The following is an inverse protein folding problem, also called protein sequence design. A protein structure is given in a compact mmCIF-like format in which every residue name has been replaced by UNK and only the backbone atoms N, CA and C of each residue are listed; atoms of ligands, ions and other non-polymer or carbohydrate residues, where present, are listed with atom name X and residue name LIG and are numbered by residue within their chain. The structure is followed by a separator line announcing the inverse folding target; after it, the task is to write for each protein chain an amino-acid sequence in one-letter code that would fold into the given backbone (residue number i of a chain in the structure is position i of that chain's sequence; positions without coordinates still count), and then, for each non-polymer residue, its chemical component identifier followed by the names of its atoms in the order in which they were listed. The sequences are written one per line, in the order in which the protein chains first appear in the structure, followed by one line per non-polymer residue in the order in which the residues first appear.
data_IF_755109868967
#
_entry.id   IF_755109868967
#
_cell.length_a   1.000
_cell.length_b   1.000
_cell.length_c   1.000
_cell.angle_alpha   90.00
_cell.angle_beta   90.00
_cell.angle_gamma   90.00
#
_symmetry.space_group_name_H-M   'P 1'
#
loop_
_entity.id
_entity.type
_entity.pdbx_description
1 polymer ?
#
# COMPACT_ATOMS: atom_id res chain seq x y z
N UNK A 1 -4.27 10.72 -22.25
CA UNK A 1 -5.29 9.94 -21.18
C UNK A 1 -6.00 11.36 -21.02
N UNK A 2 -7.52 11.09 -20.70
CA UNK A 2 -8.35 11.98 -20.66
C UNK A 2 -8.20 12.46 -19.67
N UNK A 3 -8.44 14.33 -19.11
CA UNK A 3 -8.38 14.36 -17.70
C UNK A 3 -9.77 13.66 -16.78
N UNK A 4 -9.35 13.39 -15.69
CA UNK A 4 -10.76 12.65 -14.67
C UNK A 4 -10.27 11.42 -14.50
N UNK A 5 -9.58 10.81 -15.32
CA UNK A 5 -9.71 9.14 -15.01
C UNK A 5 -8.33 8.83 -13.99
N UNK A 6 -8.61 7.96 -13.45
CA UNK A 6 -8.15 7.61 -12.16
C UNK A 6 -6.36 6.67 -12.47
N UNK A 7 -6.14 6.56 -13.93
CA UNK A 7 -5.13 5.99 -14.46
C UNK A 7 -3.82 6.84 -14.41
N UNK A 8 -3.99 8.12 -13.38
CA UNK A 8 -2.86 8.72 -13.21
C UNK A 8 -1.39 7.52 -13.21
N UNK A 9 -0.64 7.41 -13.23
CA UNK A 9 0.78 6.00 -13.42
C UNK A 9 0.56 5.99 -11.79
N UNK A 10 1.04 7.29 -10.98
CA UNK A 10 1.36 7.57 -9.74
C UNK A 10 -0.25 7.18 -8.57
N UNK A 11 -1.18 7.38 -9.52
CA UNK A 11 -2.20 6.70 -8.44
C UNK A 11 -2.83 5.11 -8.42
N UNK A 12 -2.63 4.86 -9.38
CA UNK A 12 -2.18 3.09 -10.13
C UNK A 12 -1.18 2.71 -8.77
N UNK A 13 0.30 3.53 -9.14
CA UNK A 13 1.11 2.63 -8.41
C UNK A 13 0.61 2.72 -6.82
N UNK A 14 0.03 3.64 -6.15
CA UNK A 14 -0.64 3.22 -5.04
C UNK A 14 -1.34 2.60 -4.52
N UNK A 15 -2.78 1.90 -5.57
CA UNK A 15 -3.43 1.40 -5.28
C UNK A 15 -2.50 -0.20 -5.57
N UNK A 16 -1.84 -0.57 -6.29
CA UNK A 16 -0.91 -1.71 -5.95
C UNK A 16 0.11 -1.80 -4.76
N UNK A 17 0.40 -0.55 -4.06
CA UNK A 17 1.27 -0.45 -2.83
C UNK A 17 -0.07 -0.97 -1.64
N UNK A 18 -1.01 -0.74 -2.19
CA UNK A 18 -2.76 -0.79 -0.83
C UNK A 18 -2.81 -2.04 -1.24
N UNK A 19 -2.81 -3.02 -2.25
CA UNK A 19 -3.47 -4.08 -2.79
C UNK A 19 -1.82 -5.44 -2.09
N UNK A 20 -0.92 -4.42 -2.59
CA UNK A 20 0.36 -5.52 -1.88
C UNK A 20 0.82 -6.16 -0.24
N UNK A 21 -0.25 -4.91 0.34
CA UNK A 21 0.19 -4.55 1.61
C UNK A 21 -1.47 -5.51 2.41
N UNK A 22 -1.87 -5.53 1.30
CA UNK A 22 -3.68 -6.04 1.98
C UNK A 22 -4.34 -4.91 2.76
N UNK A 23 -4.24 -3.41 2.40
CA UNK A 23 -4.95 -2.73 2.85
C UNK A 23 -6.48 -2.71 2.06
N UNK A 24 -5.77 -3.09 0.92
CA UNK A 24 -7.01 -3.60 -0.34
C UNK A 24 -7.61 -4.87 -0.82
N UNK A 25 -8.67 -5.33 -0.57
CA UNK A 25 -8.39 -6.64 -0.79
C UNK A 25 -8.52 -7.23 -1.95
N UNK A 26 -8.70 -8.62 -2.59
CA UNK A 26 -8.92 -8.41 -4.26
C UNK A 26 -10.44 -8.15 -4.56
N UNK A 27 -11.26 -8.39 -3.67
CA UNK A 27 -12.65 -7.91 -4.33
C UNK A 27 -13.26 -6.71 -3.79
N UNK A 28 -12.18 -6.09 -3.45
CA UNK A 28 -12.70 -4.58 -3.43
C UNK A 28 -11.86 -3.56 -4.52
N UNK A 29 -10.67 -4.66 -5.39
CA UNK A 29 -9.53 -4.19 -6.16
C UNK A 29 -11.26 -4.49 -7.56
N UNK A 30 -11.53 -5.49 -7.75
CA UNK A 30 -12.48 -5.99 -8.75
C UNK A 30 -13.64 -4.81 -8.41
N UNK A 31 -14.23 -4.77 -7.34
CA UNK A 31 -15.23 -3.69 -7.43
C UNK A 31 -14.99 -1.87 -7.36
N UNK A 32 -13.77 -1.75 -7.49
CA UNK A 32 -13.33 -0.89 -7.91
C UNK A 32 -12.94 -0.30 -9.96
N UNK A 33 -12.66 -2.10 -10.24
CA UNK A 33 -12.15 -2.51 -11.54
C UNK A 33 -13.71 -1.41 -12.26
N UNK A 34 -14.53 -2.45 -12.00
CA UNK A 34 -15.57 -2.81 -12.35
C UNK A 34 -16.43 -1.65 -12.70
N UNK A 35 -16.66 -0.71 -11.32
CA UNK A 35 -17.22 0.33 -11.32
C UNK A 35 -16.18 1.82 -12.43
N UNK A 36 -15.13 1.71 -12.72
CA UNK A 36 -14.73 2.04 -13.74
C UNK A 36 -14.85 1.94 -15.53
N UNK A 37 -14.86 0.43 -15.40
CA UNK A 37 -15.21 -0.24 -16.59
C UNK A 37 -17.08 0.03 -16.77
N UNK A 38 -17.58 0.46 -16.34
CA UNK A 38 -18.92 0.74 -16.07
C UNK A 38 -19.14 2.19 -16.23
N UNK A 39 -17.81 3.01 -16.37
CA UNK A 39 -17.53 4.96 -16.43
C UNK A 39 -16.80 5.11 -17.70
N UNK A 40 -16.98 4.21 -18.47
CA UNK A 40 -16.18 3.93 -19.70
C UNK A 40 -16.34 3.69 -20.81
N UNK A 41 -16.70 4.80 -21.86
CA UNK A 41 -17.07 3.77 -23.21
C UNK A 41 -16.01 3.14 -24.08
N UNK A 42 -15.01 2.79 -23.64
CA UNK A 42 -13.78 1.78 -23.90
C UNK A 42 -12.94 1.61 -22.81
N UNK A 43 -13.15 0.89 -22.29
CA UNK A 43 -12.35 0.89 -21.06
C UNK A 43 -10.73 0.45 -21.36
N UNK A 44 -9.52 0.18 -21.05
CA UNK A 44 -8.69 -0.80 -21.11
C UNK A 44 -8.83 -1.82 -20.80
N UNK A 45 -7.78 -2.64 -21.64
CA UNK A 45 -7.81 -4.41 -21.33
C UNK A 45 -7.16 -4.51 -19.80
N UNK A 46 -6.34 -3.95 -19.42
CA UNK A 46 -5.64 -4.51 -18.22
C UNK A 46 -6.73 -4.14 -17.32
N UNK A 47 -7.61 -3.17 -17.55
CA UNK A 47 -9.17 -3.14 -16.49
C UNK A 47 -9.83 -3.84 -16.47
N UNK A 48 -9.95 -4.68 -17.96
CA UNK A 48 -11.26 -5.35 -18.19
C UNK A 48 -11.03 -6.79 -17.34
N UNK A 49 -9.55 -7.41 -17.78
CA UNK A 49 -8.66 -8.38 -16.91
C UNK A 49 -8.99 -8.09 -15.58
N UNK A 50 -8.97 -7.27 -15.07
CA UNK A 50 -8.73 -6.91 -13.55
C UNK A 50 -9.87 -7.56 -12.84
N UNK A 51 -11.26 -7.22 -13.57
CA UNK A 51 -12.38 -7.45 -13.26
C UNK A 51 -12.96 -8.98 -12.90
N UNK A 52 -11.99 -9.93 -13.46
CA UNK A 52 -12.11 -11.28 -13.36
C UNK A 52 -11.08 -12.08 -13.06
N UNK A 53 -10.17 -11.39 -12.27
CA UNK A 53 -9.05 -12.25 -12.12
C UNK A 53 -8.93 -12.95 -10.86
N UNK A 54 -8.42 -13.99 -10.97
CA UNK A 54 -8.60 -15.21 -9.42
C UNK A 54 -7.74 -14.74 -8.55
N UNK A 55 -6.80 -14.38 -8.52
CA UNK A 55 -6.08 -13.79 -6.96
C UNK A 55 -5.07 -12.79 -7.43
N UNK A 56 -4.67 -12.36 -6.21
CA UNK A 56 -3.85 -10.80 -5.73
C UNK A 56 -2.72 -10.65 -6.52
N UNK A 57 -1.90 -11.77 -6.85
CA UNK A 57 -0.72 -11.25 -7.26
C UNK A 57 -0.74 -11.28 -8.75
N UNK A 58 -1.83 -11.85 -8.98
CA UNK A 58 -2.26 -11.61 -11.24
C UNK A 58 -2.81 -10.29 -10.97
N UNK A 59 -3.42 -9.78 -9.83
CA UNK A 59 -4.30 -8.73 -10.31
C UNK A 59 -3.20 -7.92 -9.73
N UNK A 60 -1.65 -7.78 -8.78
CA UNK A 60 -0.82 -6.89 -9.03
C UNK A 60 -0.03 -6.72 -10.19
N UNK A 61 0.40 -7.97 -10.59
CA UNK A 61 0.91 -7.88 -11.79
C UNK A 61 0.35 -6.91 -13.55
N UNK A 62 -0.94 -7.05 -13.29
CA UNK A 62 -1.65 -6.08 -14.32
C UNK A 62 -2.09 -4.76 -13.98
N UNK A 63 -1.30 -4.39 -12.36
CA UNK A 63 -1.20 -3.24 -12.33
C UNK A 63 0.04 -2.62 -12.29
N UNK A 64 0.96 -3.66 -12.07
CA UNK A 64 2.57 -2.84 -12.80
C UNK A 64 2.52 -3.21 -14.31
N UNK A 65 2.06 -3.54 -15.50
CA UNK A 65 1.83 -3.54 -16.35
C UNK A 65 0.64 -2.40 -17.47
N UNK A 66 0.51 -1.73 -16.31
CA UNK A 66 -0.23 -0.59 -16.93
C UNK A 66 0.72 0.36 -17.91
N UNK A 67 0.08 0.72 -19.07
CA UNK A 67 1.03 1.64 -19.91
C UNK A 67 1.33 2.78 -18.83
N UNK A 68 3.08 3.26 -19.02
CA UNK A 68 3.32 4.19 -18.08
C UNK A 68 3.67 4.34 -16.76
N UNK A 69 3.47 2.85 -16.10
CA UNK A 69 3.76 2.77 -14.68
C UNK A 69 5.34 3.04 -14.55
N UNK A 70 5.01 4.07 -13.04
CA UNK A 70 6.56 4.57 -12.75
C UNK A 70 7.47 3.73 -13.03
N UNK A 71 8.55 3.73 -13.29
CA UNK A 71 9.54 2.80 -12.88
C UNK A 71 10.62 3.51 -11.86
N UNK A 72 10.89 3.59 -10.66
CA UNK A 72 11.65 3.81 -9.26
C UNK A 72 13.39 3.65 -10.01
N UNK A 73 13.69 5.24 -10.64
CA UNK A 73 15.01 5.29 -11.32
C UNK A 73 15.93 5.57 -10.13
N UNK A 74 15.30 6.63 -9.45
CA UNK A 74 16.21 7.48 -8.26
C UNK A 74 15.92 6.72 -6.93
N UNK A 75 16.88 7.01 -5.78
CA UNK A 75 17.02 6.78 -4.25
C UNK A 75 15.56 7.22 -3.39
N UNK A 76 15.38 8.19 -4.02
CA UNK A 76 14.08 9.33 -3.43
C UNK A 76 12.88 8.74 -4.00
N UNK A 77 12.68 8.23 -5.37
CA UNK A 77 11.71 7.64 -5.39
C UNK A 77 11.11 6.47 -4.93
N UNK A 78 12.64 5.52 -5.06
CA UNK A 78 12.07 4.17 -3.65
C UNK A 78 11.99 4.84 -2.43
N UNK A 79 12.35 5.89 -2.02
CA UNK A 79 11.79 6.08 -0.38
C UNK A 79 10.80 6.74 -0.27
N UNK A 80 10.31 7.08 -1.53
CA UNK A 80 9.03 7.38 -1.25
C UNK A 80 7.75 5.74 -1.02
N UNK A 81 8.20 5.49 -2.05
CA UNK A 81 7.48 4.18 -2.03
C UNK A 81 8.16 3.09 -1.15
N UNK A 82 8.92 2.93 -0.29
CA UNK A 82 8.79 2.42 0.81
C UNK A 82 8.07 3.15 2.07
N UNK A 83 8.06 4.65 2.16
CA UNK A 83 7.20 4.86 3.09
C UNK A 83 5.83 4.65 2.62
N UNK A 84 5.38 4.94 1.75
CA UNK A 84 4.07 4.49 1.43
C UNK A 84 3.54 3.23 1.99
N UNK A 85 4.48 2.12 1.59
CA UNK A 85 4.07 1.06 2.09
C UNK A 85 3.72 0.86 3.12
N UNK A 86 5.33 1.85 3.87
CA UNK A 86 4.85 1.67 5.97
C UNK A 86 3.92 2.29 6.32
N UNK A 87 3.10 3.07 5.57
CA UNK A 87 2.21 4.02 5.74
C UNK A 87 0.90 3.01 5.73
N UNK A 88 1.02 2.20 4.83
CA UNK A 88 -0.27 1.13 4.42
C UNK A 88 -0.14 0.02 5.26
N UNK A 89 0.69 -0.73 6.24
CA UNK A 89 1.09 -1.12 7.00
C UNK A 89 0.49 -0.58 7.94
N UNK A 90 0.86 0.81 8.52
CA UNK A 90 0.60 1.26 9.69
C UNK A 90 -0.79 1.52 9.68
N UNK A 91 -1.78 1.68 8.25
CA UNK A 91 -3.37 1.81 8.78
C UNK A 91 -4.18 0.75 8.48
N UNK A 92 -3.24 -0.63 8.19
CA UNK A 92 -3.81 -1.76 8.69
C UNK A 92 -3.69 -2.38 10.12
N UNK A 93 -2.61 -1.46 10.99
CA UNK A 93 -2.58 -1.88 12.32
C UNK A 93 -3.27 -0.92 13.20
N UNK A 94 -3.87 0.19 12.18
CA UNK A 94 -4.76 0.97 13.08
C UNK A 94 -6.23 1.08 13.16
N UNK A 95 -6.42 0.13 11.76
CA UNK A 95 -7.39 -0.59 11.64
C UNK A 95 -8.07 -2.03 12.53
N UNK A 96 -6.73 -2.40 13.15
CA UNK A 96 -6.92 -3.49 13.76
C UNK A 96 -7.08 -5.03 12.55
N UNK A 97 -6.04 -5.02 11.81
CA UNK A 97 -6.42 -5.71 11.06
C UNK A 97 -4.97 -6.56 10.91
N UNK A 98 -4.13 -6.24 11.76
CA UNK A 98 -2.65 -6.66 11.83
C UNK A 98 -2.23 -5.91 13.72
N UNK A 99 -1.42 -6.59 14.23
CA UNK A 99 -0.92 -6.98 15.07
C UNK A 99 0.00 -5.73 14.97
N UNK A 100 1.16 -5.24 16.25
CA UNK A 100 1.79 -4.61 16.03
C UNK A 100 3.19 -5.33 16.06
N UNK A 101 3.31 -6.56 16.15
CA UNK A 101 3.96 -7.72 15.80
C UNK A 101 4.29 -7.91 14.42
N UNK A 102 3.03 -7.89 13.85
CA UNK A 102 2.88 -8.10 12.12
C UNK A 102 3.08 -7.11 11.40
N UNK A 103 2.90 -5.86 12.20
CA UNK A 103 3.85 -4.50 11.63
C UNK A 103 5.17 -4.39 11.42
N UNK A 104 5.61 -4.62 12.36
CA UNK A 104 7.21 -4.74 11.99
C UNK A 104 7.88 -5.93 11.36
N UNK A 105 7.02 -7.02 11.67
CA UNK A 105 7.86 -8.02 10.77
C UNK A 105 7.69 -8.12 9.45
N UNK A 106 6.30 -7.40 9.19
CA UNK A 106 6.46 -7.37 7.47
C UNK A 106 7.04 -6.22 6.91
N UNK A 107 6.91 -5.03 7.90
CA UNK A 107 7.90 -3.37 7.39
C UNK A 107 9.79 -4.11 7.01
N UNK A 108 10.01 -4.89 8.32
CA UNK A 108 11.40 -5.50 7.87
C UNK A 108 11.53 -6.55 7.02
N UNK A 109 10.50 -7.09 6.47
CA UNK A 109 10.67 -8.26 5.67
C UNK A 109 10.78 -7.32 4.32
N UNK A 110 9.64 -6.25 4.24
CA UNK A 110 9.61 -5.92 2.97
C UNK A 110 10.53 -5.36 2.18
N UNK A 111 11.74 -4.19 4.00
CA UNK A 111 13.02 -3.14 3.63
C UNK A 111 13.67 -4.32 3.32
N UNK A 112 14.21 -5.49 3.89
CA UNK A 112 15.46 -6.42 3.59
C UNK A 112 15.56 -7.14 2.22
N UNK A 113 14.44 -6.91 1.36
CA UNK A 113 14.56 -7.34 -0.07
C UNK A 113 15.00 -6.06 -0.96
N UNK A 114 14.81 -4.95 -0.62
CA UNK A 114 15.07 -3.24 -1.14
C UNK A 114 16.39 -2.88 -0.63
N UNK A 115 17.08 -2.19 -1.65
CA UNK A 115 17.86 -1.27 -1.84
C UNK A 115 17.77 0.21 -1.58
N UNK A 116 16.77 0.23 -0.46
CA UNK A 116 16.24 1.64 -0.16
C UNK A 116 17.22 2.39 0.71
N UNK A 117 16.85 3.59 1.23
CA UNK A 117 17.41 4.57 2.18
C UNK A 117 17.11 4.03 3.93
N UNK A 118 15.53 3.36 4.15
CA UNK A 118 14.91 3.02 5.22
C UNK A 118 15.90 1.54 5.38
N UNK A 119 16.10 1.68 7.04
CA UNK A 119 16.71 0.49 7.19
C UNK A 119 15.98 -0.77 8.05
N UNK A 120 15.78 -1.94 7.41
CA UNK A 120 15.47 -3.03 7.69
C UNK A 120 15.63 -3.50 9.54
N UNK A 121 16.82 -3.47 9.57
CA UNK A 121 17.07 -3.54 11.09
C UNK A 121 16.31 -2.72 12.24
N UNK A 122 16.08 -1.82 11.69
CA UNK A 122 15.47 -0.76 12.65
C UNK A 122 13.71 -1.70 12.86
N UNK A 123 13.13 -2.36 12.08
CA UNK A 123 11.96 -3.08 12.78
C UNK A 123 12.25 -3.93 13.36
N UNK A 124 13.31 -4.78 12.79
CA UNK A 124 13.58 -6.17 13.39
C UNK A 124 14.32 -6.42 14.78
N UNK A 125 14.99 -5.01 15.05
CA UNK A 125 15.27 -4.90 16.31
C UNK A 125 14.30 -4.25 16.80
N UNK A 126 12.99 -3.38 16.72
CA UNK A 126 11.73 -3.22 17.45
C UNK A 126 11.13 -4.06 18.16
N UNK A 127 11.24 -5.55 16.66
CA UNK A 127 10.08 -6.61 17.62
C UNK A 127 11.12 -7.60 18.00
N UNK A 128 12.31 -7.59 17.75
CA UNK A 128 13.29 -8.50 19.76
C UNK A 128 13.02 -7.53 20.28
N UNK A 129 12.92 -6.48 20.63
CA UNK A 129 12.65 -6.05 22.32
C UNK A 129 11.20 -6.25 22.33
N UNK A 130 10.56 -6.14 21.24
CA UNK A 130 8.60 -6.29 22.07
C UNK A 130 8.78 -8.08 22.53
N UNK A 131 9.24 -9.09 21.77
CA UNK A 131 8.86 -10.42 22.04
C UNK A 131 9.64 -10.70 23.36
N UNK A 132 11.06 -9.91 23.56
CA UNK A 132 12.07 -10.15 24.92
C UNK A 132 11.09 -9.23 25.95
N UNK A 133 10.24 -8.63 25.83
CA UNK A 133 9.46 -7.44 26.76
C UNK A 133 8.16 -8.20 27.37
N UNK A 134 7.65 -9.21 26.52
CA UNK A 134 6.30 -9.75 26.56
C UNK A 134 5.18 -8.54 26.11
N UNK A 135 5.52 -7.80 25.23
CA UNK A 135 4.84 -7.23 24.17
C UNK A 135 3.85 -6.23 25.18
N UNK A 136 4.92 -5.46 25.94
CA UNK A 136 4.39 -3.97 26.66
C UNK A 136 3.82 -2.93 26.28
N UNK A 137 2.54 -2.69 26.90
CA UNK A 137 1.15 -1.87 25.49
C UNK A 137 2.31 -0.56 25.76
N UNK A 138 2.88 0.26 26.90
CA UNK A 138 4.04 1.45 26.43
C UNK A 138 4.73 1.48 25.80
N UNK A 139 5.48 0.15 25.12
CA UNK A 139 6.55 -0.05 24.46
C UNK A 139 6.04 0.35 23.15
N UNK A 140 4.76 -0.84 22.50
CA UNK A 140 3.90 -0.55 21.68
C UNK A 140 3.62 0.80 21.21
N UNK A 141 3.22 1.68 22.43
CA UNK A 141 3.14 2.96 22.41
C UNK A 141 3.96 3.83 21.54
N UNK A 142 5.12 3.74 22.62
CA UNK A 142 6.61 4.56 22.31
C UNK A 142 6.64 4.09 20.81
N UNK A 143 6.96 2.98 20.35
CA UNK A 143 7.16 2.62 18.68
C UNK A 143 6.38 3.22 18.14
N UNK A 144 5.17 3.33 18.09
CA UNK A 144 3.86 3.49 17.21
C UNK A 144 4.40 4.93 16.96
N UNK A 145 4.45 5.85 17.84
CA UNK A 145 4.23 7.19 17.85
C UNK A 145 5.84 7.51 17.21
N UNK A 146 6.80 7.10 17.31
CA UNK A 146 8.33 7.10 16.72
C UNK A 146 8.33 7.04 15.29
N UNK A 147 7.60 5.52 15.10
CA UNK A 147 7.54 5.49 13.61
C UNK A 147 6.52 6.13 12.71
N UNK A 148 5.25 6.65 13.76
CA UNK A 148 4.10 7.56 13.03
C UNK A 148 4.69 8.86 12.66
N UNK A 149 5.61 9.45 13.29
CA UNK A 149 5.56 10.76 13.45
C UNK A 149 6.77 10.82 12.18
N UNK A 150 8.15 9.66 11.88
CA UNK A 150 8.65 9.58 10.64
C UNK A 150 7.98 8.92 9.07
N UNK A 151 6.37 8.82 9.43
CA UNK A 151 6.13 8.86 8.33
C UNK A 151 4.51 9.69 8.37
N UNK A 152 4.52 10.61 8.79
CA UNK A 152 3.15 11.27 8.80
C UNK A 152 2.95 12.24 7.77
N UNK A 153 3.66 12.46 6.65
CA UNK A 153 3.51 12.64 5.26
C UNK A 153 3.03 11.35 4.54
N UNK A 154 3.55 10.37 4.83
CA UNK A 154 3.10 8.85 3.75
C UNK A 154 1.98 8.41 3.95
N UNK A 155 1.89 8.57 5.64
CA UNK A 155 0.04 8.07 6.20
C UNK A 155 -1.38 9.36 5.74
N UNK A 156 -0.80 10.66 5.64
CA UNK A 156 -1.56 11.56 4.57
C UNK A 156 -1.85 11.07 3.59
N UNK A 157 -1.27 11.12 2.84
CA UNK A 157 -0.85 10.38 1.36
C UNK A 157 -1.74 9.26 1.34
N UNK A 158 -1.55 7.92 1.85
CA UNK A 158 -2.15 6.63 1.82
C UNK A 158 -3.32 7.09 2.12
N UNK A 159 -3.47 7.69 3.69
CA UNK A 159 -5.10 7.82 3.69
C UNK A 159 -6.17 8.37 3.05
N UNK A 160 -5.75 9.46 2.01
CA UNK A 160 -6.04 10.47 1.16
C UNK A 160 -6.27 9.43 0.17
N UNK A 161 -5.59 8.68 -0.55
CA UNK A 161 -5.47 7.37 -1.65
C UNK A 161 -6.45 6.72 -1.44
N UNK A 162 -6.47 6.07 0.27
CA UNK A 162 -7.39 5.36 0.59
C UNK A 162 -8.72 5.65 0.64
N UNK A 163 -9.24 6.43 0.85
CA UNK A 163 -10.42 7.17 0.64
C UNK A 163 -11.32 7.38 -0.67
N UNK A 164 -9.95 7.63 -1.59
CA UNK A 164 -10.80 8.13 -2.79
C UNK A 164 -10.65 6.72 -3.44
N UNK A 165 -10.11 5.57 -3.48
CA UNK A 165 -10.41 4.31 -3.76
C UNK A 165 -11.49 3.90 -3.34
N UNK A 166 -12.13 4.08 -2.12
CA UNK A 166 -13.33 3.70 -1.87
C UNK A 166 -14.48 3.85 -1.93
N UNK A 167 -13.90 5.75 -2.72
CA UNK A 167 -15.56 6.39 -2.87
C UNK A 167 -15.35 5.80 -4.55
N UNK A 168 -14.66 5.98 -5.27
CA UNK A 168 -14.61 5.49 -6.58
C UNK A 168 -15.30 3.94 -6.65
N UNK A 169 -14.83 2.81 -5.87
CA UNK A 169 -15.44 1.72 -5.82
C UNK A 169 -16.82 1.65 -5.94
N UNK A 170 -17.54 2.55 -4.57
CA UNK A 170 -19.29 2.58 -4.65
C UNK A 170 -19.69 3.35 -5.90
N UNK A 171 -18.75 3.88 -6.78
CA UNK A 171 -19.25 4.99 -7.96
C UNK A 171 -19.92 6.26 -7.72
N UNK A 172 -18.90 7.10 -6.71
CA UNK A 172 -18.89 7.95 -6.20
C UNK A 172 -18.17 8.68 -7.42
#
# INVERSE_FOLDING_TARGET
MKDGTPFDPVAVARVAVMVRTGLVGLQQLIAWADAWVMKLDAPPLWLLELCTVPEADRALGLLFDMPGFPQLLTVEERDVEDADHLASLLLRHRDGSISWGDFLLRAGEYLDGRNGRRQCEEFFMQLNLLERMGFPEALVQAQREDIGRGLVDALARMESAHRRFEAEARGD
#
